data_IF_389412069721
#
_entry.id   IF_389412069721
#
_cell.length_a   1.000
_cell.length_b   1.000
_cell.length_c   1.000
_cell.angle_alpha   90.00
_cell.angle_beta   90.00
_cell.angle_gamma   90.00
#
_symmetry.space_group_name_H-M   'P 1'
#
loop_
_entity.id
_entity.type
_entity.pdbx_description
1 polymer ?
#
# COMPACT_ATOMS: atom_id res chain seq x y z
N UNK A 1 8.15 -22.23 -23.60
CA UNK A 1 7.07 -21.87 -23.29
C UNK A 1 6.23 -22.38 -22.60
N UNK A 2 6.39 -23.90 -22.58
CA UNK A 2 5.60 -24.68 -21.30
C UNK A 2 6.31 -24.12 -19.88
N UNK A 3 7.45 -24.31 -19.78
CA UNK A 3 7.82 -24.32 -18.19
C UNK A 3 7.16 -22.62 -17.62
N UNK A 4 7.27 -21.85 -18.17
CA UNK A 4 6.53 -20.92 -17.99
C UNK A 4 5.26 -20.32 -17.91
N UNK A 5 4.57 -20.93 -18.72
CA UNK A 5 2.98 -20.92 -18.24
C UNK A 5 3.20 -21.79 -17.55
N UNK A 6 3.85 -23.00 -17.04
CA UNK A 6 3.64 -23.83 -16.00
C UNK A 6 3.97 -22.85 -14.31
N UNK A 7 4.57 -21.93 -14.51
CA UNK A 7 5.18 -21.38 -13.29
C UNK A 7 4.18 -20.13 -13.38
N UNK A 8 3.56 -19.85 -13.59
CA UNK A 8 2.62 -18.47 -14.19
C UNK A 8 1.46 -19.41 -13.25
N UNK A 9 1.25 -20.47 -13.57
CA UNK A 9 -0.62 -21.61 -13.51
C UNK A 9 -0.12 -21.86 -11.37
N UNK A 10 1.40 -22.08 -11.33
CA UNK A 10 1.03 -22.44 -10.05
C UNK A 10 1.33 -20.85 -9.11
N UNK A 11 1.29 -19.47 -9.51
CA UNK A 11 1.13 -18.30 -8.94
C UNK A 11 -0.27 -18.49 -8.89
N UNK A 12 -0.96 -18.91 -10.12
CA UNK A 12 -2.64 -18.34 -9.94
C UNK A 12 -3.43 -19.36 -9.04
N UNK A 13 -2.92 -20.73 -9.10
CA UNK A 13 -3.53 -21.55 -8.06
C UNK A 13 -3.31 -21.39 -6.57
N UNK A 14 -2.28 -19.90 -6.22
CA UNK A 14 -1.55 -19.89 -4.82
C UNK A 14 -1.06 -21.24 -4.12
N UNK A 15 -0.59 -21.47 -5.03
CA UNK A 15 1.11 -22.99 -4.18
C UNK A 15 2.21 -22.67 -4.39
N UNK A 16 2.74 -22.09 -3.14
CA UNK A 16 3.55 -21.23 -2.96
C UNK A 16 4.60 -22.26 -3.14
N UNK A 17 4.95 -23.23 -2.70
CA UNK A 17 5.92 -24.39 -2.95
C UNK A 17 5.99 -24.52 -4.59
N UNK A 18 5.19 -25.20 -5.18
CA UNK A 18 5.37 -25.10 -6.49
C UNK A 18 5.98 -23.63 -7.49
N UNK A 19 5.56 -22.60 -6.54
CA UNK A 19 5.37 -21.22 -6.86
C UNK A 19 7.25 -21.04 -6.70
N UNK A 20 7.68 -21.57 -5.82
CA UNK A 20 9.38 -21.24 -5.39
C UNK A 20 10.08 -22.11 -6.73
N UNK A 21 9.11 -23.09 -6.43
CA UNK A 21 10.38 -24.14 -6.97
C UNK A 21 10.17 -24.00 -8.84
N UNK A 22 8.85 -23.45 -9.29
CA UNK A 22 9.06 -23.29 -10.67
C UNK A 22 10.00 -21.88 -11.45
N UNK A 23 9.51 -20.94 -10.13
CA UNK A 23 10.87 -19.54 -10.32
C UNK A 23 12.11 -19.76 -10.67
N UNK A 24 12.85 -20.68 -9.51
CA UNK A 24 13.90 -20.78 -9.93
C UNK A 24 14.06 -21.65 -10.96
N UNK A 25 13.41 -22.69 -11.57
CA UNK A 25 13.76 -22.90 -13.17
C UNK A 25 13.83 -22.06 -14.25
N UNK A 26 13.54 -20.48 -14.00
CA UNK A 26 13.29 -19.80 -14.88
C UNK A 26 14.78 -19.15 -15.12
N UNK A 27 15.38 -18.68 -16.15
CA UNK A 27 16.26 -17.63 -16.80
C UNK A 27 15.57 -16.06 -16.39
N UNK A 28 16.51 -15.56 -15.34
CA UNK A 28 15.99 -14.05 -14.86
C UNK A 28 15.93 -13.09 -16.11
N UNK A 29 16.94 -13.62 -16.89
CA UNK A 29 16.82 -12.66 -18.53
C UNK A 29 15.77 -12.57 -18.98
N UNK A 30 14.70 -13.69 -18.88
CA UNK A 30 13.89 -13.98 -19.73
C UNK A 30 12.50 -13.48 -19.13
N UNK A 31 12.32 -13.46 -17.76
CA UNK A 31 11.46 -13.82 -16.64
C UNK A 31 10.86 -12.28 -16.80
N UNK A 32 11.94 -11.24 -16.93
CA UNK A 32 11.91 -9.84 -16.45
C UNK A 32 10.64 -8.71 -17.23
N UNK A 33 10.74 -9.93 -18.40
CA UNK A 33 10.40 -8.75 -19.51
C UNK A 33 8.74 -9.48 -20.04
N UNK A 34 8.11 -10.51 -19.72
CA UNK A 34 7.05 -11.46 -19.51
C UNK A 34 6.10 -11.42 -18.86
N UNK A 35 6.64 -11.50 -17.30
CA UNK A 35 5.92 -12.16 -16.24
C UNK A 35 5.89 -11.18 -15.39
N UNK A 36 5.43 -10.08 -16.12
CA UNK A 36 4.86 -8.23 -14.57
C UNK A 36 3.58 -9.30 -13.59
N UNK A 37 3.00 -10.54 -14.12
CA UNK A 37 1.86 -11.25 -13.42
C UNK A 37 2.81 -11.72 -12.21
N UNK A 38 3.71 -12.36 -12.29
CA UNK A 38 4.09 -12.89 -10.63
C UNK A 38 4.63 -11.81 -9.92
N UNK A 39 5.15 -10.33 -10.15
CA UNK A 39 5.62 -10.08 -8.91
C UNK A 39 3.99 -9.31 -8.23
N UNK A 40 2.92 -9.01 -9.15
CA UNK A 40 1.56 -8.81 -8.84
C UNK A 40 0.89 -10.40 -8.06
N UNK A 41 1.01 -11.28 -8.17
CA UNK A 41 0.81 -12.60 -7.57
C UNK A 41 1.37 -12.71 -6.33
N UNK A 42 2.67 -12.18 -6.01
CA UNK A 42 3.44 -13.02 -5.11
C UNK A 42 3.15 -11.44 -3.98
N UNK A 43 3.20 -10.16 -4.65
CA UNK A 43 2.67 -9.43 -3.62
C UNK A 43 1.39 -9.39 -2.98
N UNK A 44 0.32 -9.75 -3.85
CA UNK A 44 -1.39 -10.07 -3.46
C UNK A 44 -1.61 -11.08 -2.59
N UNK A 45 -0.73 -12.00 -2.68
CA UNK A 45 -0.77 -13.46 -1.44
C UNK A 45 0.36 -13.56 -0.84
N UNK A 46 0.69 -12.53 -0.53
CA UNK A 46 1.62 -12.10 0.60
C UNK A 46 3.05 -12.76 0.72
N UNK A 47 3.59 -13.69 -0.44
CA UNK A 47 4.77 -13.77 -0.55
C UNK A 47 6.23 -13.26 -0.31
N UNK A 48 6.52 -13.29 0.51
CA UNK A 48 7.40 -11.97 0.97
C UNK A 48 9.17 -12.71 0.33
N UNK A 49 9.23 -13.93 0.59
CA UNK A 49 10.45 -14.32 -0.16
C UNK A 49 10.44 -14.50 -1.60
N UNK A 50 9.22 -14.78 -2.10
CA UNK A 50 9.06 -14.33 -3.72
C UNK A 50 9.41 -12.97 -4.17
N UNK A 51 8.76 -12.41 -3.63
CA UNK A 51 9.01 -10.68 -4.22
C UNK A 51 10.44 -10.38 -3.64
N UNK A 52 11.03 -10.76 -2.74
CA UNK A 52 12.69 -10.78 -2.81
C UNK A 52 13.68 -11.15 -3.31
N UNK A 53 12.84 -12.02 -3.87
CA UNK A 53 13.77 -12.97 -5.20
C UNK A 53 13.43 -12.22 -6.06
N UNK A 54 12.45 -11.73 -6.68
CA UNK A 54 12.08 -11.35 -7.43
C UNK A 54 12.73 -9.53 -8.13
N UNK A 55 12.81 -8.90 -6.90
CA UNK A 55 13.37 -7.77 -7.17
C UNK A 55 15.05 -7.97 -7.36
N UNK A 56 15.64 -8.72 -6.41
CA UNK A 56 17.18 -9.16 -6.24
C UNK A 56 17.64 -9.31 -7.22
N UNK A 57 17.13 -10.95 -7.96
CA UNK A 57 17.56 -11.87 -8.60
C UNK A 57 16.91 -11.60 -9.89
N UNK A 58 15.96 -10.89 -9.93
CA UNK A 58 14.86 -10.86 -11.31
C UNK A 58 14.79 -10.04 -11.87
N UNK A 59 15.40 -8.36 -11.26
CA UNK A 59 15.57 -7.19 -11.59
C UNK A 59 13.90 -6.67 -11.53
N UNK A 60 13.05 -6.92 -10.85
CA UNK A 60 11.55 -6.24 -10.67
C UNK A 60 11.55 -4.98 -9.83
N UNK A 61 11.03 -3.68 -10.79
CA UNK A 61 11.02 -2.49 -9.80
C UNK A 61 9.99 -2.61 -9.74
N UNK A 62 10.06 -2.35 -8.13
CA UNK A 62 8.71 -2.35 -6.87
C UNK A 62 8.05 -1.04 -7.39
N UNK A 63 8.79 0.48 -7.73
CA UNK A 63 8.12 1.55 -7.99
C UNK A 63 7.23 1.13 -9.54
N UNK A 64 7.24 0.82 -10.00
CA UNK A 64 6.31 0.67 -11.12
C UNK A 64 4.79 0.19 -10.83
N UNK A 65 4.20 0.23 -12.21
CA UNK A 65 2.50 -0.11 -11.75
C UNK A 65 2.44 -0.85 -12.73
N UNK A 66 1.17 -2.39 -12.09
CA UNK A 66 0.86 -3.46 -12.75
C UNK A 66 -0.48 -2.74 -12.80
N UNK A 67 -1.07 -3.03 -14.03
CA UNK A 67 -2.80 -2.37 -14.61
C UNK A 67 -3.28 -0.99 -13.55
N UNK A 68 -2.21 0.08 -13.69
CA UNK A 68 -2.55 0.90 -13.43
C UNK A 68 -2.41 1.19 -11.93
N UNK A 69 -2.26 0.52 -10.93
CA UNK A 69 -1.70 0.13 -9.08
C UNK A 69 -0.52 0.32 -9.36
N UNK A 70 0.31 0.86 -8.18
CA UNK A 70 1.50 0.68 -7.84
C UNK A 70 1.79 -0.49 -7.36
N UNK A 71 2.56 -1.51 -7.10
CA UNK A 71 2.60 -2.45 -6.31
C UNK A 71 2.59 -2.39 -4.78
N UNK A 72 2.93 -0.73 -4.30
CA UNK A 72 2.54 -0.78 -2.94
C UNK A 72 1.14 -0.80 -2.76
N UNK A 73 0.22 -0.47 -3.71
CA UNK A 73 -1.26 -0.25 -3.62
C UNK A 73 -1.83 -1.43 -3.60
N UNK A 74 -1.20 -2.54 -4.04
CA UNK A 74 -1.43 -3.60 -4.34
C UNK A 74 -1.18 -4.08 -2.91
N UNK A 75 -0.12 -4.13 -2.61
CA UNK A 75 -0.22 -4.97 -1.02
C UNK A 75 -0.78 -4.00 0.04
N UNK A 76 -0.85 -2.79 -0.06
CA UNK A 76 -1.63 -2.16 0.54
C UNK A 76 -3.36 -2.83 0.49
N UNK A 77 -3.85 -2.83 -0.32
CA UNK A 77 -5.48 -3.59 -0.74
C UNK A 77 -5.45 -4.65 -0.58
N UNK A 78 -4.52 -5.56 -0.59
CA UNK A 78 -4.07 -7.23 0.05
C UNK A 78 -3.90 -7.00 1.86
N UNK A 79 -3.71 -6.22 1.90
CA UNK A 79 -3.01 -6.50 3.52
C UNK A 79 -2.34 -6.91 3.96
N UNK A 80 -1.02 -7.07 2.95
CA UNK A 80 0.67 -7.65 3.22
C UNK A 80 1.32 -6.72 3.73
N UNK A 81 0.98 -6.64 5.51
CA UNK A 81 1.72 -5.67 6.11
C UNK A 81 3.55 -5.64 5.84
N UNK A 82 3.82 -7.08 5.38
CA UNK A 82 5.43 -7.73 5.50
C UNK A 82 5.59 -6.78 4.49
N UNK A 83 5.06 -7.39 3.27
CA UNK A 83 5.89 -6.40 1.75
C UNK A 83 5.41 -5.15 1.95
N UNK A 84 4.28 -4.57 2.68
CA UNK A 84 4.32 -2.84 2.60
C UNK A 84 5.37 -2.33 3.27
N UNK A 85 6.00 -3.33 4.43
CA UNK A 85 7.09 -2.40 4.96
C UNK A 85 8.31 -3.01 4.43
N UNK A 86 8.37 -3.92 4.11
CA UNK A 86 9.63 -4.36 3.08
C UNK A 86 9.37 -2.86 2.00
N UNK A 87 8.84 -2.88 1.35
CA UNK A 87 8.72 -1.99 0.01
C UNK A 87 9.00 -0.61 0.26
N UNK A 88 8.73 -0.08 1.63
CA UNK A 88 8.77 1.07 1.86
C UNK A 88 10.53 1.13 2.73
N UNK A 89 10.87 0.63 3.27
CA UNK A 89 12.09 0.53 4.28
C UNK A 89 13.05 0.24 3.29
N UNK A 90 13.08 -1.15 2.37
CA UNK A 90 14.58 -1.53 1.26
C UNK A 90 14.22 -0.83 0.56
N UNK A 91 13.31 -0.08 -0.11
CA UNK A 91 12.79 -0.02 -1.81
C UNK A 91 12.62 1.59 -1.72
N UNK A 92 12.31 2.45 -0.61
CA UNK A 92 11.79 3.71 -0.84
C UNK A 92 10.56 3.70 -1.30
N UNK A 93 9.32 3.21 -1.57
CA UNK A 93 8.33 3.52 -2.40
C UNK A 93 8.22 4.35 -1.41
N UNK A 94 7.12 5.23 -1.90
CA UNK A 94 6.63 6.82 -1.76
C UNK A 94 5.24 5.93 -1.26
N UNK A 95 4.45 6.32 0.02
CA UNK A 95 3.60 6.27 0.55
C UNK A 95 2.08 7.19 -0.25
N UNK A 96 2.76 7.83 -1.44
CA UNK A 96 1.80 8.80 -2.35
C UNK A 96 1.87 8.51 -3.45
N UNK A 97 2.46 7.01 -3.52
CA UNK A 97 2.04 6.29 -4.78
C UNK A 97 0.47 5.77 -4.63
N UNK A 98 -0.10 5.71 -5.75
CA UNK A 98 -1.51 5.37 -5.93
C UNK A 98 -1.94 4.49 -7.34
N UNK A 99 -3.14 4.79 -7.72
CA UNK A 99 -3.38 4.28 -8.96
C UNK A 99 -3.61 5.42 -10.47
N UNK A 100 -3.17 4.87 -11.48
CA UNK A 100 -3.20 5.99 -12.81
C UNK A 100 -4.44 6.44 -13.00
N UNK A 101 -5.33 5.59 -12.70
CA UNK A 101 -6.70 5.54 -13.68
C UNK A 101 -8.06 6.45 -12.49
N UNK A 102 -7.71 6.38 -11.48
CA UNK A 102 -8.38 7.16 -10.99
C UNK A 102 -8.01 8.49 -9.60
N UNK A 103 -8.53 9.73 -10.17
CA UNK A 103 -8.00 10.71 -9.43
C UNK A 103 -6.64 10.29 -8.05
N UNK A 104 -5.76 9.71 -8.77
CA UNK A 104 -4.68 9.17 -8.00
C UNK A 104 -4.71 9.69 -6.88
N UNK A 105 -5.72 8.27 -5.87
CA UNK A 105 -6.03 8.29 -4.63
C UNK A 105 -4.23 7.27 -4.37
N UNK A 106 -3.66 8.03 -3.12
CA UNK A 106 -2.74 7.33 -2.82
C UNK A 106 -2.87 6.19 -1.90
N UNK A 107 -1.59 5.29 -1.76
CA UNK A 107 -2.09 4.13 -0.88
C UNK A 107 -2.39 4.81 0.81
N UNK A 108 -1.65 5.41 1.12
CA UNK A 108 -1.83 6.43 2.16
C UNK A 108 -3.71 6.79 3.07
N UNK A 109 -3.90 7.76 1.99
CA UNK A 109 -5.49 8.02 2.20
C UNK A 109 -6.06 6.51 1.59
N UNK A 110 -5.88 5.50 0.84
CA UNK A 110 -6.23 4.53 0.86
C UNK A 110 -6.23 3.86 2.25
N UNK A 111 -5.56 3.51 2.88
CA UNK A 111 -5.05 3.06 4.03
C UNK A 111 -6.34 3.59 5.20
N UNK A 112 -6.48 4.34 5.10
CA UNK A 112 -6.90 5.03 5.78
C UNK A 112 -8.49 5.20 5.42
N UNK A 113 -9.48 5.28 4.63
CA UNK A 113 -10.47 4.93 3.84
C UNK A 113 -10.79 3.87 4.07
N UNK A 114 -10.00 2.80 4.16
CA UNK A 114 -10.69 1.31 4.28
C UNK A 114 -10.55 0.81 5.78
N UNK A 115 -9.57 1.37 6.53
CA UNK A 115 -9.34 1.14 7.96
C UNK A 115 -8.08 0.45 8.22
N UNK A 116 -7.57 0.53 7.40
CA UNK A 116 -6.09 -0.48 7.58
C UNK A 116 -5.38 -0.27 8.76
N UNK A 117 -5.30 0.05 9.85
CA UNK A 117 -4.54 0.61 10.62
C UNK A 117 -3.15 -0.09 10.72
N UNK A 118 -2.84 -0.87 10.93
CA UNK A 118 -1.77 -1.48 10.57
C UNK A 118 -1.11 -1.21 9.69
N UNK A 119 -1.42 -1.56 8.33
CA UNK A 119 -0.59 -0.60 6.96
C UNK A 119 -0.40 0.68 6.88
N UNK A 120 -1.14 1.83 7.86
CA UNK A 120 -1.61 2.74 7.98
C UNK A 120 -0.18 3.19 8.56
N UNK A 121 -0.34 2.86 9.92
CA UNK A 121 0.78 2.94 10.99
C UNK A 121 2.38 2.52 10.64
N UNK A 122 2.36 1.50 9.57
CA UNK A 122 3.80 0.72 9.07
C UNK A 122 4.09 2.21 8.02
N UNK A 123 3.29 2.86 7.07
CA UNK A 123 3.38 4.06 6.12
C UNK A 123 3.79 5.20 7.00
N UNK A 124 3.19 5.51 8.19
CA UNK A 124 3.37 6.79 8.83
C UNK A 124 4.56 6.70 9.86
N UNK A 125 5.21 5.84 10.43
CA UNK A 125 6.37 5.70 10.79
C UNK A 125 7.61 5.97 10.17
N UNK A 126 7.50 4.96 8.79
CA UNK A 126 8.20 5.61 7.93
C UNK A 126 8.71 6.87 7.20
N UNK A 127 7.49 7.88 7.33
CA UNK A 127 7.56 9.16 7.03
C UNK A 127 7.80 10.21 8.24
N UNK A 128 8.11 9.61 9.67
CA UNK A 128 8.60 10.30 10.26
C UNK A 128 7.68 11.30 10.82
N UNK A 129 6.34 10.87 10.91
CA UNK A 129 4.95 11.88 11.61
C UNK A 129 5.15 13.33 10.52
N UNK A 130 5.36 13.36 9.05
CA UNK A 130 5.05 14.44 8.61
C UNK A 130 3.97 14.17 7.64
N UNK A 131 2.92 13.37 8.11
CA UNK A 131 1.97 13.20 7.61
C UNK A 131 0.99 14.01 6.74
N UNK A 132 0.95 15.44 7.81
CA UNK A 132 0.39 16.25 7.99
C UNK A 132 0.97 18.18 6.63
N UNK A 133 1.98 17.23 6.02
CA UNK A 133 2.90 18.12 5.05
C UNK A 133 1.80 18.22 3.82
N UNK A 134 1.53 19.37 3.07
CA UNK A 134 0.83 19.37 2.04
C UNK A 134 0.90 18.50 0.73
N UNK A 135 2.48 17.65 1.01
CA UNK A 135 2.46 16.98 0.18
C UNK A 135 2.33 15.40 -0.14
N UNK A 136 1.55 15.22 1.24
CA UNK A 136 0.71 14.34 1.32
C UNK A 136 -0.33 14.37 1.32
N UNK A 137 -1.49 15.47 0.70
CA UNK A 137 -2.46 15.88 0.59
C UNK A 137 -3.14 15.22 -0.75
N UNK A 138 -4.02 14.50 -0.84
CA UNK A 138 -4.67 14.34 -2.43
C UNK A 138 -5.21 14.86 -3.33
N UNK A 139 -5.00 14.55 -4.13
CA UNK A 139 -5.80 15.56 -5.54
C UNK A 139 -6.78 16.74 -5.38
N UNK A 140 -7.47 16.28 -3.94
CA UNK A 140 -8.61 16.88 -3.62
C UNK A 140 -8.20 17.84 -2.51
N UNK A 141 -6.87 18.44 -2.16
CA UNK A 141 -6.96 18.72 -1.16
C UNK A 141 -7.20 18.07 0.23
N UNK A 142 -7.16 16.36 0.25
CA UNK A 142 -7.76 15.72 1.83
C UNK A 142 -6.36 15.78 2.20
N UNK A 143 -6.40 15.53 3.70
CA UNK A 143 -5.34 14.95 4.18
C UNK A 143 -6.26 13.36 4.80
N UNK A 144 -4.74 12.48 5.00
CA UNK A 144 -5.44 11.50 5.59
C UNK A 144 -6.74 11.41 6.12
N UNK A 145 -6.53 12.17 7.33
CA UNK A 145 -7.61 12.07 8.56
C UNK A 145 -9.21 12.50 7.80
N UNK A 146 -9.08 12.97 6.76
CA UNK A 146 -10.47 13.29 6.39
C UNK A 146 -10.70 11.77 5.56
N UNK A 147 -9.95 10.91 4.73
CA UNK A 147 -10.21 9.59 4.44
C UNK A 147 -10.89 8.90 5.65
N UNK A 148 -10.34 8.88 6.71
CA UNK A 148 -10.29 8.12 7.88
C UNK A 148 -11.66 8.52 8.57
N UNK A 149 -12.31 9.12 8.23
CA UNK A 149 -13.59 9.50 9.04
C UNK A 149 -14.83 8.36 9.42
N UNK A 150 -14.60 6.92 8.50
CA UNK A 150 -15.37 6.39 9.02
C UNK A 150 -14.92 5.06 9.88
N UNK A 151 -13.32 5.10 10.14
CA UNK A 151 -13.03 4.29 10.70
C UNK A 151 -12.26 4.77 11.73
N UNK A 152 -12.79 5.01 13.04
CA UNK A 152 -12.81 5.40 14.20
C UNK A 152 -11.78 5.24 14.80
N UNK A 153 -11.02 3.79 15.32
CA UNK A 153 -9.69 3.61 15.78
C UNK A 153 -8.60 4.32 15.23
N UNK A 154 -8.90 4.75 13.50
CA UNK A 154 -7.96 5.21 12.42
C UNK A 154 -7.66 6.54 13.00
N UNK A 155 -9.07 6.94 13.19
CA UNK A 155 -9.15 8.76 13.59
C UNK A 155 -8.23 8.62 15.47
N UNK A 156 -8.28 7.85 16.01
CA UNK A 156 -7.82 8.14 17.11
C UNK A 156 -5.99 7.86 17.05
N UNK A 157 -5.50 6.81 16.28
CA UNK A 157 -4.15 7.21 16.19
C UNK A 157 -4.01 7.75 15.31
N UNK A 158 -4.21 8.65 14.10
CA UNK A 158 -3.87 9.96 13.70
C UNK A 158 -4.05 11.20 14.61
N UNK A 159 -4.83 11.25 15.20
CA UNK A 159 -4.94 12.36 16.31
C UNK A 159 -4.10 12.09 17.43
N UNK A 160 -3.64 10.70 18.24
CA UNK A 160 -3.43 10.83 19.81
C UNK A 160 -1.77 10.95 19.25
N UNK A 161 -1.60 9.35 18.36
CA UNK A 161 -0.36 9.19 17.95
C UNK A 161 0.25 9.77 16.83
N UNK A 162 -0.19 11.00 15.87
CA UNK A 162 0.42 11.67 14.69
C UNK A 162 0.17 12.91 14.90
N UNK A 163 -0.26 13.34 15.86
CA UNK A 163 -0.38 14.69 16.56
C UNK A 163 -1.23 15.53 15.18
N UNK A 164 -2.44 14.98 14.50
CA UNK A 164 -2.73 15.82 13.38
C UNK A 164 -3.88 16.66 13.52
N UNK A 165 -3.30 18.03 13.14
CA UNK A 165 -4.64 18.48 13.37
C UNK A 165 -5.67 18.45 12.96
N UNK A 166 -6.86 18.48 13.25
CA UNK A 166 -7.77 18.36 13.00
C UNK A 166 -8.50 19.75 12.71
N UNK A 167 -8.19 20.63 12.23
CA UNK A 167 -8.38 22.51 11.79
C UNK A 167 -8.20 22.33 10.61
N UNK A 168 -7.60 21.28 9.58
CA UNK A 168 -6.93 21.60 8.57
C UNK A 168 -8.48 21.22 7.70
N UNK A 169 -8.80 22.68 7.43
CA UNK A 169 -10.16 22.96 7.05
C UNK A 169 -10.27 22.94 5.68
N UNK A 170 -10.49 21.34 5.23
CA UNK A 170 -11.18 21.53 3.60
C UNK A 170 -12.34 22.03 3.36
N UNK A 171 -12.61 22.56 2.13
CA UNK A 171 -13.58 23.23 1.86
C UNK A 171 -14.97 22.82 1.98
N UNK A 172 -15.34 21.33 3.05
CA UNK A 172 -16.17 20.53 3.56
C UNK A 172 -16.37 20.86 4.76
N UNK A 173 -17.20 21.71 5.30
CA UNK A 173 -16.94 21.77 7.13
C UNK A 173 -17.74 20.95 7.83
N UNK A 174 -18.14 19.36 7.16
CA UNK A 174 -18.69 18.78 7.44
C UNK A 174 -17.93 17.83 8.05
N UNK A 175 -16.53 18.20 7.46
CA UNK A 175 -15.70 17.05 8.90
C UNK A 175 -15.69 17.57 10.33
N UNK A 176 -15.10 18.89 10.40
CA UNK A 176 -14.90 20.00 11.63
C UNK A 176 -16.50 19.60 12.33
N UNK A 177 -17.79 19.55 12.46
CA UNK A 177 -18.83 18.59 13.15
C UNK A 177 -18.80 17.39 13.12
N UNK A 178 -18.14 16.32 12.30
CA UNK A 178 -18.23 15.08 12.54
C UNK A 178 -16.54 15.09 13.81
N UNK A 179 -15.38 15.46 13.79
CA UNK A 179 -14.58 15.14 14.60
C UNK A 179 -15.29 15.66 15.81
N UNK A 180 -15.69 17.19 16.29
CA UNK A 180 -16.75 17.25 17.53
C UNK A 180 -17.17 16.43 18.33
N UNK A 181 -17.92 16.00 17.14
CA UNK A 181 -19.18 14.31 18.17
C UNK A 181 -18.34 13.76 18.91
N UNK A 182 -16.66 13.17 18.30
CA UNK A 182 -16.10 12.13 18.32
C UNK A 182 -15.10 12.81 19.35
N UNK A 183 -14.95 13.70 19.35
CA UNK A 183 -13.65 14.41 20.72
C UNK A 183 -14.77 14.33 22.08
N UNK A 184 -16.66 14.21 21.79
CA UNK A 184 -17.32 14.08 23.52
C UNK A 184 -17.30 12.57 23.20
N UNK A 185 -16.67 12.15 22.42
CA UNK A 185 -16.70 10.41 22.87
C UNK A 185 -15.19 9.88 23.45
N UNK A 186 -14.49 10.36 22.44
CA UNK A 186 -13.06 10.17 22.84
C UNK A 186 -12.48 10.37 24.34
N UNK A 187 -12.84 11.68 25.29
CA UNK A 187 -12.67 12.17 25.91
C UNK A 187 -13.63 11.45 27.51
N UNK A 188 -13.67 10.65 27.11
CA UNK A 188 -14.91 9.74 28.52
C UNK A 188 -14.70 8.81 28.49
#
# INVERSE_FOLDING_TARGET
>A
MEGMEQCRNEFEKRDHANAVWSLHLQDPDVLYWNERDLFYYSIRNGWLDIAKDLITNYHFDPKKYYKGESYLYIAAKANQIDIVEYLIKEHGCDPMMGTKYNRKVPVLHYAAREGLLDVLNCMVMNINGHIMDEQYWDTNGRTVLHCAVKHIDVVKYLINECNCDIMVTDKMQILFYMLQLVKGHLMS
#
